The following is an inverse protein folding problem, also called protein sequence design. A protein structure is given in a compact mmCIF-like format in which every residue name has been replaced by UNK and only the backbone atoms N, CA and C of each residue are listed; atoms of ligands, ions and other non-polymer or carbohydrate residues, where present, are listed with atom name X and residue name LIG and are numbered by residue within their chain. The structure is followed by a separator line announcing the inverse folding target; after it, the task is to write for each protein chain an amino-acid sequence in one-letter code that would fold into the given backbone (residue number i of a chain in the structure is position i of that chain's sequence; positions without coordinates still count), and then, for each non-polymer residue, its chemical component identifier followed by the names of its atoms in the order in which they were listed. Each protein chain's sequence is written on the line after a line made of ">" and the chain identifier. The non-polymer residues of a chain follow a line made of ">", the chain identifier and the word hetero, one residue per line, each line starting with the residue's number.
data_IF_688269691341
#
_entry.id   IF_688269691341
#
_cell.length_a   1.000
_cell.length_b   1.000
_cell.length_c   1.000
_cell.angle_alpha   90.00
_cell.angle_beta   90.00
_cell.angle_gamma   90.00
#
_symmetry.space_group_name_H-M   'P 1'
#
loop_
_entity.id
_entity.type
_entity.pdbx_description
1 polymer ?
#
# COMPACT_ATOMS: atom_id res chain seq x y z
N UNK A 1 -12.77 31.28 -13.98
CA UNK A 1 -13.93 30.20 -14.87
C UNK A 1 -14.36 29.73 -13.34
N UNK A 2 -15.50 29.33 -13.36
CA UNK A 2 -16.26 28.87 -12.30
C UNK A 2 -16.08 27.39 -12.06
N UNK A 3 -14.89 26.76 -11.46
CA UNK A 3 -14.25 25.35 -11.35
C UNK A 3 -15.42 24.56 -10.83
N UNK A 4 -16.32 24.22 -11.03
CA UNK A 4 -17.50 23.12 -10.29
C UNK A 4 -16.93 22.57 -9.76
N UNK A 5 -17.71 22.47 -8.73
CA UNK A 5 -16.93 21.63 -7.60
C UNK A 5 -17.54 19.60 -8.04
N UNK A 6 -17.10 19.18 -7.95
CA UNK A 6 -17.22 17.44 -8.36
C UNK A 6 -18.41 16.89 -7.02
N UNK A 7 -18.97 16.07 -7.55
CA UNK A 7 -19.77 15.11 -7.28
C UNK A 7 -19.29 14.26 -6.79
N UNK A 8 -20.11 13.48 -5.37
CA UNK A 8 -19.50 12.06 -4.71
C UNK A 8 -19.22 10.89 -5.96
N UNK A 9 -19.85 10.63 -7.07
CA UNK A 9 -19.26 9.48 -7.94
C UNK A 9 -18.07 10.07 -8.66
N UNK A 10 -17.98 11.11 -8.88
CA UNK A 10 -16.70 11.83 -9.68
C UNK A 10 -15.47 11.80 -8.91
N UNK A 11 -15.82 12.16 -7.48
CA UNK A 11 -14.82 11.72 -6.38
C UNK A 11 -14.34 10.43 -6.02
N UNK A 12 -15.16 9.62 -5.97
CA UNK A 12 -14.82 8.39 -5.95
C UNK A 12 -14.26 7.47 -6.71
N UNK A 13 -14.86 7.83 -8.51
CA UNK A 13 -14.28 7.57 -9.41
C UNK A 13 -12.47 8.16 -9.55
N UNK A 14 -12.06 9.46 -9.14
CA UNK A 14 -10.30 9.55 -9.06
C UNK A 14 -9.99 9.01 -7.90
N UNK A 15 -10.74 8.50 -6.76
CA UNK A 15 -9.96 8.36 -5.61
C UNK A 15 -9.88 6.56 -6.21
N UNK A 16 -10.38 5.92 -6.90
CA UNK A 16 -10.16 4.54 -7.52
C UNK A 16 -9.46 4.77 -8.86
N UNK A 17 -9.43 5.43 -9.52
CA UNK A 17 -7.96 6.02 -10.41
C UNK A 17 -6.62 5.94 -9.80
N UNK A 18 -6.69 6.49 -8.88
CA UNK A 18 -5.49 6.71 -7.49
C UNK A 18 -5.01 5.05 -7.47
N UNK A 19 -5.81 4.70 -6.54
CA UNK A 19 -5.97 3.33 -6.24
C UNK A 19 -5.34 1.91 -7.12
N UNK A 20 -5.82 2.27 -8.37
CA UNK A 20 -5.41 1.54 -9.05
C UNK A 20 -4.00 1.39 -9.32
N UNK A 21 -3.38 2.31 -9.55
CA UNK A 21 -1.92 2.62 -9.40
C UNK A 21 -1.45 2.44 -8.57
N UNK A 22 -1.90 2.44 -7.25
CA UNK A 22 -0.90 2.17 -6.25
C UNK A 22 -0.85 0.87 -6.05
N UNK A 23 -2.12 -0.46 -6.53
CA UNK A 23 -2.39 -1.47 -6.17
C UNK A 23 -1.38 -1.87 -7.13
N UNK A 24 -0.96 -1.43 -8.53
CA UNK A 24 -0.15 -1.90 -9.37
C UNK A 24 1.51 -1.80 -8.57
N UNK A 25 1.63 -1.09 -7.76
CA UNK A 25 2.89 -0.77 -7.03
C UNK A 25 2.97 -1.93 -5.96
N UNK A 26 1.93 -1.72 -5.06
CA UNK A 26 1.83 -3.05 -4.21
C UNK A 26 2.40 -4.33 -4.80
N UNK A 27 1.22 -4.79 -6.22
CA UNK A 27 2.27 -6.29 -6.98
C UNK A 27 3.03 -6.02 -6.98
N UNK A 28 3.81 -5.55 -7.60
CA UNK A 28 5.29 -5.42 -7.73
C UNK A 28 6.11 -5.75 -6.59
N UNK A 29 5.65 -4.64 -5.44
CA UNK A 29 6.63 -5.07 -4.39
C UNK A 29 6.16 -6.59 -3.92
N UNK A 30 4.98 -7.01 -3.85
CA UNK A 30 4.90 -8.46 -3.27
C UNK A 30 5.45 -9.16 -4.33
N UNK A 31 5.59 -9.15 -5.72
CA UNK A 31 6.13 -10.21 -6.34
C UNK A 31 7.49 -9.94 -6.27
N UNK A 32 8.31 -8.66 -5.77
CA UNK A 32 9.55 -8.69 -5.67
C UNK A 32 9.84 -9.47 -4.23
N UNK A 33 8.87 -8.98 -3.10
CA UNK A 33 9.84 -9.75 -1.83
C UNK A 33 9.23 -11.33 -1.58
N UNK A 34 8.51 -12.26 -2.96
CA UNK A 34 7.98 -12.97 -2.96
C UNK A 34 9.70 -14.00 -3.60
N UNK A 35 10.50 -13.95 -3.32
CA UNK A 35 11.93 -14.08 -4.53
C UNK A 35 11.86 -15.69 -4.28
N UNK A 36 11.39 -16.38 -4.00
CA UNK A 36 11.16 -18.02 -4.16
C UNK A 36 10.34 -18.36 -5.20
N UNK A 37 9.72 -17.52 -6.46
CA UNK A 37 9.19 -17.61 -7.49
C UNK A 37 10.03 -17.67 -8.53
N UNK A 38 10.67 -17.38 -8.99
CA UNK A 38 11.40 -17.48 -10.59
C UNK A 38 12.70 -16.82 -9.98
N UNK A 39 13.86 -17.88 -10.38
CA UNK A 39 15.46 -17.75 -10.70
C UNK A 39 16.13 -16.18 -11.46
N UNK A 40 15.02 -15.32 -12.54
CA UNK A 40 15.84 -14.80 -12.94
C UNK A 40 15.83 -13.39 -12.87
N UNK A 41 15.82 -12.98 -11.63
CA UNK A 41 15.35 -11.71 -11.20
C UNK A 41 16.60 -10.37 -11.59
N UNK A 42 17.45 -10.12 -11.74
CA UNK A 42 18.61 -9.10 -11.61
C UNK A 42 18.38 -8.34 -12.90
N UNK A 43 18.34 -8.48 -13.94
CA UNK A 43 17.86 -8.06 -15.12
C UNK A 43 16.44 -7.20 -15.12
N UNK A 44 15.82 -7.93 -14.94
CA UNK A 44 14.47 -7.34 -15.14
C UNK A 44 13.95 -7.06 -14.02
N UNK A 45 14.99 -6.06 -12.61
CA UNK A 45 14.73 -5.37 -11.75
C UNK A 45 14.28 -3.90 -11.82
N UNK A 46 15.82 -3.24 -12.68
CA UNK A 46 15.69 -2.18 -13.05
C UNK A 46 15.01 -1.46 -14.22
N UNK A 47 14.81 -2.79 -15.03
CA UNK A 47 13.80 -2.01 -15.84
C UNK A 47 12.27 -2.03 -15.06
N UNK A 48 11.48 -3.03 -13.96
CA UNK A 48 10.07 -3.09 -13.43
C UNK A 48 10.52 -2.15 -12.31
N UNK A 49 11.34 -1.36 -12.04
CA UNK A 49 11.62 -0.46 -11.19
C UNK A 49 11.58 0.82 -11.93
N UNK A 50 12.23 1.45 -12.81
CA UNK A 50 11.85 2.44 -13.46
C UNK A 50 10.58 2.71 -13.60
N UNK A 51 9.62 1.67 -14.29
CA UNK A 51 8.37 1.44 -14.31
C UNK A 51 7.56 1.79 -12.85
N UNK A 52 7.65 1.56 -11.98
CA UNK A 52 7.13 1.46 -10.42
C UNK A 52 7.52 2.88 -10.43
N UNK A 53 8.44 3.75 -10.53
CA UNK A 53 8.96 5.25 -10.33
C UNK A 53 7.65 5.82 -11.48
N UNK A 54 8.21 5.72 -12.74
CA UNK A 54 6.68 6.07 -13.61
C UNK A 54 5.40 6.15 -13.18
N UNK A 55 5.31 4.89 -12.37
CA UNK A 55 3.73 4.97 -11.97
C UNK A 55 3.73 6.27 -11.17
N UNK A 56 4.45 6.10 -10.26
CA UNK A 56 4.49 7.40 -9.08
C UNK A 56 4.26 8.57 -9.62
N UNK A 57 5.06 8.53 -10.42
CA UNK A 57 5.41 9.90 -11.15
C UNK A 57 4.11 10.31 -11.55
N UNK A 58 3.28 9.66 -12.10
CA UNK A 58 2.30 9.76 -12.67
C UNK A 58 0.81 10.15 -11.91
N UNK A 59 0.90 9.84 -10.50
CA UNK A 59 0.04 9.88 -9.52
C UNK A 59 0.17 11.87 -9.40
N UNK A 60 0.86 12.44 -9.55
CA UNK A 60 0.90 13.94 -9.37
C UNK A 60 -0.01 14.34 -9.98
N UNK A 61 -0.57 14.20 -10.93
CA UNK A 61 -1.37 14.52 -12.21
C UNK A 61 -2.98 14.55 -11.56
N UNK A 62 -2.88 13.02 -11.00
CA UNK A 62 -4.13 12.30 -10.89
C UNK A 62 -4.63 13.12 -9.20
N UNK A 63 -4.10 13.61 -8.87
CA UNK A 63 -4.18 14.64 -7.11
C UNK A 63 -4.97 15.91 -7.93
N UNK A 64 -4.81 16.26 -9.01
CA UNK A 64 -5.02 17.86 -9.54
C UNK A 64 -6.60 17.96 -8.95
N UNK A 65 -7.01 16.75 -9.25
CA UNK A 65 -8.59 17.38 -9.05
C UNK A 65 -9.11 17.68 -7.37
N UNK A 66 -8.57 17.40 -6.38
CA UNK A 66 -8.09 18.31 -5.23
C UNK A 66 -8.83 19.84 -5.19
N UNK A 67 -8.52 20.83 -6.17
CA UNK A 67 -8.56 22.10 -6.33
C UNK A 67 -9.92 21.63 -6.91
N UNK A 68 -11.14 21.10 -7.38
CA UNK A 68 -12.07 21.02 -7.72
C UNK A 68 -13.31 20.11 -6.34
N UNK A 69 -12.50 19.86 -5.05
CA UNK A 69 -12.87 19.49 -3.64
C UNK A 69 -14.42 20.59 -3.70
N UNK A 70 -15.59 20.19 -2.96
CA UNK A 70 -16.93 21.00 -2.73
C UNK A 70 -16.46 21.33 -1.18
N UNK A 71 -16.14 22.50 -0.88
CA UNK A 71 -16.34 23.08 0.73
C UNK A 71 -17.56 22.86 1.34
N UNK A 72 -17.46 21.19 1.57
CA UNK A 72 -18.06 20.17 2.59
C UNK A 72 -17.83 19.17 3.21
N UNK A 73 -18.68 18.16 4.08
CA UNK A 73 -17.97 17.49 5.05
C UNK A 73 -17.68 16.21 3.81
N UNK A 74 -18.20 16.49 2.71
CA UNK A 74 -17.99 15.06 1.43
C UNK A 74 -16.51 15.89 1.03
N UNK A 75 -16.52 17.36 1.14
CA UNK A 75 -14.86 17.41 0.41
C UNK A 75 -13.93 17.51 1.45
N UNK A 76 -14.09 17.43 2.74
CA UNK A 76 -13.10 16.96 3.93
C UNK A 76 -12.85 16.02 4.12
N UNK A 77 -13.41 15.04 3.92
CA UNK A 77 -13.47 13.60 4.21
C UNK A 77 -12.82 12.83 2.53
N UNK A 78 -13.07 13.35 1.61
CA UNK A 78 -11.97 13.43 0.57
C UNK A 78 -10.67 13.51 0.48
N UNK A 79 -10.64 15.11 1.39
CA UNK A 79 -9.12 15.54 1.46
C UNK A 79 -8.53 14.48 2.57
N UNK A 80 -9.14 14.19 3.44
CA UNK A 80 -8.40 13.67 5.01
C UNK A 80 -8.23 12.03 4.01
N UNK A 81 -8.86 11.38 2.68
CA UNK A 81 -8.44 9.93 1.77
C UNK A 81 -7.03 10.41 1.07
N UNK A 82 -7.24 11.29 0.42
CA UNK A 82 -6.10 12.14 -0.15
C UNK A 82 -4.82 12.11 0.73
N UNK A 83 -5.25 12.41 1.44
CA UNK A 83 -3.49 12.31 2.38
C UNK A 83 -2.94 11.28 2.94
N UNK A 84 -4.08 10.12 3.41
CA UNK A 84 -3.54 9.10 3.75
C UNK A 84 -3.16 8.16 2.30
N UNK A 85 -3.69 8.62 1.36
CA UNK A 85 -3.50 7.94 -0.09
C UNK A 85 -1.88 8.62 -0.62
N UNK A 86 -1.51 9.78 -0.09
CA UNK A 86 -0.37 10.18 -0.48
C UNK A 86 1.05 9.37 0.91
N UNK A 87 0.33 9.39 1.47
CA UNK A 87 0.84 8.66 2.75
C UNK A 87 1.62 7.43 2.17
N UNK A 88 0.44 6.32 1.87
CA UNK A 88 0.68 4.97 1.01
C UNK A 88 1.84 4.87 -0.18
N UNK A 89 1.65 6.35 -1.27
CA UNK A 89 2.69 6.49 -2.11
C UNK A 89 3.78 6.34 -1.60
N UNK A 90 3.84 7.37 -0.30
CA UNK A 90 5.64 7.87 0.00
C UNK A 90 6.24 6.65 0.78
N UNK A 91 5.11 6.10 0.86
CA UNK A 91 5.75 4.65 1.54
C UNK A 91 6.72 3.30 0.89
N UNK A 92 5.46 3.41 -0.15
CA UNK A 92 6.24 2.31 -0.98
C UNK A 92 7.13 3.24 -1.98
N UNK A 93 7.38 4.07 -2.09
CA UNK A 93 8.66 4.88 -2.46
C UNK A 93 9.92 4.74 -1.59
N UNK A 94 9.40 4.86 -0.50
CA UNK A 94 10.72 4.15 0.25
C UNK A 94 11.13 3.09 0.52
N UNK A 95 10.24 2.07 0.65
CA UNK A 95 10.39 0.87 0.50
C UNK A 95 11.15 0.10 -1.11
N UNK A 96 10.89 0.84 -1.90
CA UNK A 96 11.60 0.59 -2.35
C UNK A 96 12.98 0.85 -2.69
N UNK A 97 13.45 2.08 -2.18
CA UNK A 97 14.56 2.64 -2.41
C UNK A 97 15.35 1.59 -1.37
N UNK A 98 14.70 0.52 -0.55
CA UNK A 98 15.16 0.07 0.90
C UNK A 98 15.54 -0.94 -0.03
N UNK A 99 14.68 -1.65 -0.88
CA UNK A 99 14.95 -3.05 -1.88
C UNK A 99 16.12 -2.95 -2.32
N UNK A 100 16.26 -1.37 -3.08
CA UNK A 100 17.61 -1.19 -3.85
C UNK A 100 18.92 -1.49 -3.33
N UNK A 101 19.02 -0.70 -1.49
CA UNK A 101 20.06 -0.60 -0.60
C UNK A 101 20.43 -2.04 -0.40
N UNK A 102 19.63 -3.22 -0.65
CA UNK A 102 20.31 -4.73 0.02
C UNK A 102 20.99 -5.16 -1.53
N UNK A 103 21.31 -4.47 -2.53
CA UNK A 103 21.97 -5.08 -3.30
C UNK A 103 22.77 -6.56 -4.08
N UNK A 104 21.58 -6.62 -3.91
CA UNK A 104 21.16 -8.25 -3.77
C UNK A 104 22.04 -9.70 -2.88
N UNK A 105 22.05 -9.32 -1.82
CA UNK A 105 22.45 -9.59 -0.69
C UNK A 105 21.35 -11.05 -0.55
N UNK A 106 22.12 -12.36 0.03
CA UNK A 106 20.98 -13.29 0.04
C UNK A 106 20.63 -13.50 1.33
N UNK A 107 19.01 -13.51 1.24
CA UNK A 107 18.11 -13.43 2.64
C UNK A 107 18.58 -15.09 3.09
N UNK A 108 18.35 -14.96 4.66
CA UNK A 108 17.58 -16.19 5.12
C UNK A 108 16.31 -16.61 4.30
N UNK A 109 15.93 -17.96 4.11
CA UNK A 109 14.82 -18.08 3.81
C UNK A 109 13.29 -17.83 4.47
N UNK A 110 14.25 -17.89 6.15
CA UNK A 110 13.02 -17.74 7.32
C UNK A 110 12.42 -15.95 7.02
N UNK A 111 13.07 -15.30 6.85
CA UNK A 111 12.89 -14.03 6.53
C UNK A 111 12.11 -13.68 5.12
N UNK A 112 12.51 -14.78 4.08
CA UNK A 112 11.72 -14.28 3.11
C UNK A 112 9.99 -14.94 2.82
N UNK A 113 9.92 -16.09 3.75
CA UNK A 113 8.45 -16.16 3.67
C UNK A 113 7.80 -15.39 4.51
N UNK A 114 8.57 -14.23 5.73
CA UNK A 114 7.72 -13.57 6.41
C UNK A 114 7.16 -12.30 5.76
N UNK A 115 8.58 -11.64 4.59
CA UNK A 115 8.11 -10.58 3.89
C UNK A 115 7.33 -10.77 3.00
N UNK A 116 7.15 -12.46 2.36
CA UNK A 116 5.82 -12.93 1.76
C UNK A 116 4.41 -12.51 1.86
N UNK A 117 4.74 -12.82 3.21
CA UNK A 117 3.34 -13.14 3.71
C UNK A 117 2.66 -11.69 4.19
N UNK A 118 3.62 -10.86 4.46
CA UNK A 118 2.81 -9.27 5.23
C UNK A 118 2.57 -8.68 3.61
N UNK A 119 3.39 -8.69 2.36
CA UNK A 119 3.49 -7.67 1.12
C UNK A 119 2.31 -8.38 0.81
N UNK A 120 1.92 -9.69 0.64
CA UNK A 120 0.84 -10.37 0.19
C UNK A 120 -0.66 -10.10 0.62
N UNK A 121 -0.65 -10.06 2.27
CA UNK A 121 -1.33 -9.74 2.58
C UNK A 121 -1.72 -7.56 2.68
N UNK A 122 -0.93 -7.10 2.58
CA UNK A 122 -0.77 -5.26 2.07
C UNK A 122 -1.51 -5.09 0.68
N UNK A 123 -1.01 -6.36 -0.15
CA UNK A 123 -1.41 -6.07 -1.30
C UNK A 123 -2.88 -6.57 -1.63
N UNK A 124 -3.44 -7.75 -0.66
CA UNK A 124 -4.81 -7.82 -0.97
C UNK A 124 -6.00 -6.81 -0.18
N UNK A 125 -5.31 -6.17 0.87
CA UNK A 125 -5.97 -4.98 0.91
C UNK A 125 -6.06 -3.85 0.11
N UNK A 126 -5.39 -3.39 -0.35
CA UNK A 126 -5.17 -2.41 -1.54
C UNK A 126 -6.17 -2.93 -2.68
N UNK A 127 -6.62 -4.20 -2.91
CA UNK A 127 -7.82 -4.46 -3.97
C UNK A 127 -9.00 -4.39 -3.28
N UNK A 128 -8.89 -4.90 -2.18
CA UNK A 128 -10.19 -4.99 -0.91
C UNK A 128 -10.70 -3.19 -1.21
N UNK A 129 -9.48 -2.07 -0.84
CA UNK A 129 -10.13 -0.99 -0.80
C UNK A 129 -10.69 -0.42 -1.96
N UNK A 130 -10.10 -0.39 -3.04
CA UNK A 130 -10.43 -0.56 -4.56
C UNK A 130 -11.76 -1.54 -4.64
N UNK A 131 -12.32 -2.16 -4.36
CA UNK A 131 -13.24 -2.28 -4.49
C UNK A 131 -14.54 -2.22 -3.83
N UNK A 132 -14.40 -1.55 -2.42
CA UNK A 132 -14.78 -0.59 -1.67
C UNK A 132 -15.18 0.07 -2.02
N UNK A 133 -14.11 1.19 -3.07
CA UNK A 133 -14.57 2.68 -3.78
C UNK A 133 -15.87 2.65 -4.65
N UNK A 134 -15.64 0.95 -5.27
CA UNK A 134 -16.79 0.81 -6.48
C UNK A 134 -17.92 -0.04 -5.79
N UNK A 135 -18.32 -0.59 -4.70
CA UNK A 135 -18.90 -1.10 -4.19
C UNK A 135 -20.06 0.04 -3.45
N UNK A 136 -18.81 1.51 -2.76
CA UNK A 136 -19.43 2.54 -2.15
C UNK A 136 -19.99 3.99 -3.74
N UNK A 137 -19.71 3.68 -5.03
CA UNK A 137 -19.61 4.40 -5.93
C UNK A 137 -21.16 3.89 -6.99
N UNK A 138 -21.44 2.06 -6.58
CA UNK A 138 -22.55 1.59 -6.90
C UNK A 138 -23.80 1.62 -5.63
N UNK A 139 -23.49 2.09 -4.82
CA UNK A 139 -24.26 1.86 -3.64
C UNK A 139 -24.84 0.51 -3.01
N UNK A 140 -23.45 -0.16 -3.36
CA UNK A 140 -24.32 -1.36 -2.70
C UNK A 140 -23.67 -1.90 -1.19
N UNK A 141 -24.61 -2.12 -0.49
CA UNK A 141 -24.62 -2.58 0.60
C UNK A 141 -23.34 -4.03 1.22
N UNK A 142 -22.59 -4.63 0.67
CA UNK A 142 -21.30 -5.31 0.22
C UNK A 142 -20.17 -4.65 0.68
N UNK A 143 -20.14 -3.51 0.53
CA UNK A 143 -19.09 -2.23 1.08
C UNK A 143 -18.92 -2.43 3.14
N UNK A 144 -19.75 -2.90 3.63
CA UNK A 144 -20.04 -2.97 5.04
C UNK A 144 -18.76 -4.40 5.24
N UNK A 145 -19.40 -5.43 4.01
CA UNK A 145 -18.36 -6.75 4.31
C UNK A 145 -16.89 -6.58 4.28
N UNK A 146 -16.68 -5.68 3.25
CA UNK A 146 -15.41 -5.21 2.69
C UNK A 146 -14.69 -4.35 3.69
N UNK A 147 -15.12 -4.20 4.08
CA UNK A 147 -14.74 -3.06 5.65
C UNK A 147 -14.24 -3.78 6.88
N UNK A 148 -15.37 -4.65 7.11
CA UNK A 148 -14.81 -6.10 7.78
C UNK A 148 -13.29 -6.86 7.50
N UNK A 149 -13.40 -7.29 6.18
CA UNK A 149 -12.02 -7.79 5.63
C UNK A 149 -11.42 -6.89 5.57
N UNK A 150 -11.03 -5.62 5.64
CA UNK A 150 -9.84 -5.01 6.16
C UNK A 150 -9.42 -4.65 7.38
N UNK A 151 -10.44 -4.75 8.16
CA UNK A 151 -9.96 -4.21 9.48
C UNK A 151 -9.49 -5.61 9.75
N UNK A 152 -10.09 -7.05 9.45
CA UNK A 152 -9.39 -8.02 9.53
C UNK A 152 -8.03 -8.44 9.42
N UNK A 153 -7.87 -8.08 7.89
CA UNK A 153 -6.46 -7.86 7.45
C UNK A 153 -5.34 -7.08 8.26
N UNK A 154 -5.47 -5.82 8.68
CA UNK A 154 -5.02 -4.85 9.71
C UNK A 154 -4.74 -5.60 10.87
N UNK A 155 -5.37 -5.76 11.66
CA UNK A 155 -5.11 -6.68 12.46
C UNK A 155 -4.21 -8.06 12.55
N UNK A 156 -4.54 -8.97 11.38
CA UNK A 156 -3.43 -9.89 10.68
C UNK A 156 -1.71 -9.19 10.61
N UNK A 157 -1.68 -8.36 10.15
CA UNK A 157 -0.42 -7.57 9.66
C UNK A 157 0.08 -7.34 10.67
N UNK A 158 -0.57 -6.60 11.98
CA UNK A 158 -0.09 -6.03 12.98
C UNK A 158 0.02 -7.24 14.01
N UNK A 159 -0.39 -8.20 13.84
CA UNK A 159 -0.13 -9.49 14.70
C UNK A 159 1.81 -10.04 13.77
N UNK A 160 1.77 -10.81 12.71
CA UNK A 160 2.61 -10.71 11.52
C UNK A 160 4.04 -9.56 11.86
N UNK A 161 3.44 -8.58 11.98
CA UNK A 161 4.67 -7.91 12.00
C UNK A 161 5.39 -7.86 13.47
N UNK A 162 4.46 -8.07 14.56
CA UNK A 162 5.42 -8.14 16.19
C UNK A 162 5.85 -9.66 16.25
N UNK A 163 5.49 -10.57 15.22
CA UNK A 163 5.90 -12.14 15.11
C UNK A 163 7.23 -12.02 14.40
N UNK A 164 7.11 -11.51 13.14
CA UNK A 164 8.19 -11.32 12.01
C UNK A 164 9.52 -10.45 13.17
N UNK A 165 9.54 -9.47 13.69
CA UNK A 165 10.55 -8.75 14.26
C UNK A 165 10.97 -9.35 15.33
N UNK A 166 10.39 -10.35 16.56
CA UNK A 166 11.05 -11.23 17.00
C UNK A 166 11.47 -12.32 16.50
N UNK A 167 11.16 -12.91 15.25
CA UNK A 167 12.07 -13.93 14.56
C UNK A 167 13.53 -13.24 14.14
N UNK A 168 12.93 -12.38 13.60
CA UNK A 168 14.68 -11.31 13.07
C UNK A 168 15.19 -11.01 14.33
N UNK A 169 15.12 -10.72 15.02
CA UNK A 169 15.31 -10.78 16.87
C UNK A 169 16.31 -12.11 16.90
N UNK A 170 15.83 -13.08 17.35
CA UNK A 170 16.01 -14.40 17.35
C UNK A 170 16.74 -14.77 16.61
N UNK A 171 16.80 -15.16 15.58
CA UNK A 171 17.41 -15.52 14.16
C UNK A 171 19.28 -14.73 14.03
N UNK A 172 18.97 -13.71 14.36
CA UNK A 172 19.85 -12.70 14.82
C UNK A 172 21.10 -12.34 16.13
N UNK A 173 20.44 -13.32 17.07
CA UNK A 173 21.11 -13.25 18.30
C UNK A 173 21.25 -12.15 18.84
N UNK A 174 19.92 -11.13 18.60
CA UNK A 174 20.27 -9.92 18.87
C UNK A 174 20.70 -8.79 18.06
N UNK A 175 21.99 -9.65 17.32
CA UNK A 175 23.09 -8.24 16.76
C UNK A 175 22.29 -7.65 15.48
N UNK A 176 22.13 -6.69 15.54
CA UNK A 176 21.80 -5.56 14.11
C UNK A 176 22.60 -5.47 13.22
N UNK A 177 22.95 -6.55 11.98
CA UNK A 177 23.59 -6.66 11.08
C UNK A 177 22.61 -5.69 10.23
N UNK A 178 23.50 -4.74 8.70
CA UNK A 178 22.49 -3.84 7.77
C UNK A 178 21.34 -4.32 7.64
N UNK A 179 21.44 -5.71 6.77
CA UNK A 179 20.16 -6.69 6.39
C UNK A 179 18.94 -6.25 7.40
N UNK A 180 19.23 -7.04 8.37
CA UNK A 180 18.11 -7.42 9.57
C UNK A 180 17.46 -6.14 10.02
N UNK A 181 18.53 -5.08 10.05
CA UNK A 181 18.29 -3.60 10.20
C UNK A 181 16.97 -2.96 9.03
N UNK A 182 17.28 -3.35 7.90
CA UNK A 182 16.58 -3.03 6.94
C UNK A 182 15.26 -3.84 6.47
N UNK A 183 15.78 -5.14 6.70
CA UNK A 183 14.33 -6.16 6.81
C UNK A 183 13.24 -5.63 7.98
N UNK A 184 13.54 -5.55 9.06
CA UNK A 184 12.74 -4.49 10.26
C UNK A 184 11.71 -3.46 9.40
N UNK A 185 12.60 -2.82 9.37
CA UNK A 185 11.79 -1.26 8.29
C UNK A 185 11.06 -1.32 7.15
N UNK A 186 11.50 -2.23 6.25
CA UNK A 186 10.91 -2.76 5.09
C UNK A 186 9.10 -3.23 5.93
N UNK A 187 9.17 -4.32 6.87
CA UNK A 187 8.30 -5.09 7.34
C UNK A 187 7.11 -4.10 8.37
N UNK A 188 7.62 -2.85 9.30
CA UNK A 188 7.24 -1.74 9.82
C UNK A 188 6.81 -0.80 8.93
N UNK A 189 7.20 -0.67 7.39
CA UNK A 189 6.34 0.82 6.47
C UNK A 189 5.44 -0.37 5.80
N UNK A 190 5.70 -1.35 5.90
CA UNK A 190 4.65 -2.50 4.77
C UNK A 190 2.76 -2.26 6.18
N UNK A 191 3.65 -2.62 7.21
CA UNK A 191 2.23 -2.21 8.54
C UNK A 191 1.55 -0.65 8.72
N UNK A 192 2.72 0.11 8.02
CA UNK A 192 1.75 1.42 8.06
C UNK A 192 1.26 1.55 6.87
N UNK A 193 1.62 1.00 5.64
CA UNK A 193 0.54 0.62 4.51
C UNK A 193 -0.90 0.43 5.01
N UNK A 194 -0.92 -0.71 5.73
CA UNK A 194 -1.95 -1.11 6.47
C UNK A 194 -2.89 -0.48 6.72
N UNK A 195 -1.85 0.40 7.73
CA UNK A 195 -2.61 0.96 8.58
C UNK A 195 -3.97 2.63 8.01
N UNK A 196 -2.47 3.07 6.71
CA UNK A 196 -3.24 4.31 5.98
C UNK A 196 -4.59 3.75 5.27
N UNK A 197 -4.36 1.94 4.85
CA UNK A 197 -5.74 1.74 3.80
C UNK A 197 -7.13 1.60 4.61
N UNK A 198 -6.95 0.91 5.86
CA UNK A 198 -7.55 1.26 6.83
C UNK A 198 -8.37 2.33 7.19
N UNK A 199 -7.50 3.32 7.17
CA UNK A 199 -7.92 4.83 7.92
C UNK A 199 -8.90 5.38 6.45
N UNK A 200 -8.42 5.32 5.08
CA UNK A 200 -9.36 5.11 4.10
C UNK A 200 -10.48 4.74 4.07
N UNK A 201 -10.46 3.40 4.59
CA UNK A 201 -11.63 2.17 4.46
C UNK A 201 -12.71 2.49 5.44
N UNK A 202 -12.87 3.34 6.45
CA UNK A 202 -13.03 3.76 7.98
C UNK A 202 -13.90 5.78 7.12
N UNK A 203 -12.80 6.32 6.68
CA UNK A 203 -13.28 7.08 5.83
C UNK A 203 -14.59 6.93 4.83
N UNK A 204 -14.37 6.20 4.11
CA UNK A 204 -15.20 5.73 2.83
C UNK A 204 -16.23 5.09 3.32
N UNK A 205 -16.60 4.75 4.77
CA UNK A 205 -17.94 4.01 4.94
C UNK A 205 -18.35 4.74 5.46
N UNK A 206 -17.82 6.43 6.05
CA UNK A 206 -18.75 7.63 6.31
C UNK A 206 -19.08 7.88 5.10
N UNK A 207 -18.89 8.13 3.89
CA UNK A 207 -19.04 8.50 2.47
C UNK A 207 -20.51 8.01 1.97
#
# INVERSE_FOLDING_TARGET
>A
MSDEYLDKSSILKRIGDILGVQETISEYLDKRLCLNCDEIIDEAWEGKRKEAFKHVRGLIDKYAFSKQLPPSELGIMAQSMISHLLNIQHTYLRVLVMLDMLHGEAFNEIFMDSMSTISSKVHKMMIALKEMVNQKRENSDESHETLEVLIRLEREIDEDNIVICRQISVATGGDSDFICYMMRKIVAELEHVSDYVKECAEILAEI
#
